data_IF_294840095369
#
_entry.id   IF_294840095369
#
_cell.length_a   1.000
_cell.length_b   1.000
_cell.length_c   1.000
_cell.angle_alpha   90.00
_cell.angle_beta   90.00
_cell.angle_gamma   90.00
#
_symmetry.space_group_name_H-M   'P 1'
#
loop_
_entity.id
_entity.type
_entity.pdbx_description
1 polymer ?
#
# COMPACT_ATOMS: atom_id res chain seq x y z
N UNK A 1 -23.75 19.70 -0.24
CA UNK A 1 -23.25 18.45 0.14
C UNK A 1 -22.42 18.36 -0.78
N UNK A 2 -20.62 18.17 -0.41
CA UNK A 2 -19.48 16.85 -1.02
C UNK A 2 -20.31 16.20 -1.38
N UNK A 3 -19.53 15.75 -2.93
CA UNK A 3 -19.57 14.54 -3.53
C UNK A 3 -18.76 13.53 -2.76
N UNK A 4 -19.06 12.06 -2.76
CA UNK A 4 -18.10 11.34 -2.23
C UNK A 4 -17.38 11.36 -3.42
N UNK A 5 -15.39 10.65 -2.78
CA UNK A 5 -14.74 10.92 -3.68
C UNK A 5 -14.41 9.80 -4.86
N UNK A 6 -14.26 10.04 -5.73
CA UNK A 6 -14.21 8.62 -7.06
C UNK A 6 -13.43 7.72 -6.75
N UNK A 7 -13.14 6.69 -7.09
CA UNK A 7 -12.43 5.29 -7.00
C UNK A 7 -11.07 5.84 -7.39
N UNK A 8 -10.90 6.69 -8.37
CA UNK A 8 -9.49 7.19 -8.85
C UNK A 8 -8.90 8.16 -7.76
N UNK A 9 -9.62 8.95 -7.75
CA UNK A 9 -9.45 10.01 -6.13
C UNK A 9 -8.87 9.33 -5.21
N UNK A 10 -9.64 8.61 -4.54
CA UNK A 10 -8.90 7.58 -3.43
C UNK A 10 -7.94 6.97 -3.65
N UNK A 11 -7.57 6.03 -5.41
CA UNK A 11 -6.34 5.82 -5.45
C UNK A 11 -5.05 6.69 -5.27
N UNK A 12 -5.83 7.97 -5.61
CA UNK A 12 -4.33 9.22 -5.56
C UNK A 12 -4.23 9.38 -4.46
N UNK A 13 -4.97 9.77 -3.84
CA UNK A 13 -4.73 9.60 -1.78
C UNK A 13 -4.11 8.84 -1.00
N UNK A 14 -4.39 7.51 -1.27
CA UNK A 14 -3.66 6.37 -0.90
C UNK A 14 -2.48 6.39 -1.36
N UNK A 15 -1.77 6.49 -2.87
CA UNK A 15 -0.76 6.38 -3.32
C UNK A 15 0.19 7.76 -2.97
N UNK A 16 -0.56 8.64 -2.16
CA UNK A 16 -0.24 9.61 -1.66
C UNK A 16 0.34 9.67 -0.21
N UNK A 17 -0.64 9.21 0.63
CA UNK A 17 -0.56 9.31 1.78
C UNK A 17 0.60 7.89 2.41
N UNK A 18 1.07 7.02 2.06
CA UNK A 18 2.05 5.42 2.09
C UNK A 18 2.71 6.00 2.14
N UNK A 19 3.82 7.12 1.29
CA UNK A 19 4.90 7.22 1.07
C UNK A 19 5.49 8.42 2.14
N UNK A 20 4.38 9.42 2.36
CA UNK A 20 4.73 10.33 3.66
C UNK A 20 4.83 9.53 5.15
N UNK A 21 3.86 8.45 5.14
CA UNK A 21 3.82 8.02 6.25
C UNK A 21 4.95 7.46 6.87
N UNK A 22 5.80 6.59 6.04
CA UNK A 22 7.00 5.08 5.84
C UNK A 22 7.75 6.30 6.17
N UNK A 23 8.55 7.66 5.43
CA UNK A 23 8.73 8.56 5.55
C UNK A 23 8.83 9.27 7.13
N UNK A 24 7.78 8.77 7.81
CA UNK A 24 7.40 9.64 9.51
C UNK A 24 6.95 10.30 9.73
N UNK A 25 6.07 11.12 8.59
CA UNK A 25 4.74 11.65 8.64
C UNK A 25 3.47 11.15 9.39
N UNK A 26 3.77 10.72 10.47
CA UNK A 26 2.84 9.94 11.05
C UNK A 26 1.02 10.77 11.30
N UNK A 27 1.31 11.71 10.83
CA UNK A 27 -0.23 12.90 10.72
C UNK A 27 -0.80 12.01 9.49
N UNK A 28 -0.33 11.12 8.73
CA UNK A 28 -0.98 11.09 7.64
C UNK A 28 -1.86 9.01 7.92
N UNK A 29 -1.15 9.01 9.32
CA UNK A 29 -1.74 7.65 9.46
C UNK A 29 -3.71 7.79 9.65
N UNK A 30 -4.25 8.24 10.52
CA UNK A 30 -5.66 8.61 10.92
C UNK A 30 -6.14 9.04 9.37
N UNK A 31 -5.72 9.43 8.74
CA UNK A 31 -5.99 10.36 7.52
C UNK A 31 -6.19 9.21 6.43
N UNK A 32 -5.07 8.14 6.00
CA UNK A 32 -5.22 6.76 5.12
C UNK A 32 -5.92 5.84 5.62
N UNK A 33 -6.24 5.56 7.09
CA UNK A 33 -7.14 5.00 7.33
C UNK A 33 -8.91 5.17 7.21
N UNK A 34 -8.67 6.75 7.15
CA UNK A 34 -10.51 6.96 6.72
C UNK A 34 -10.19 7.09 5.39
N UNK A 35 -9.55 6.48 4.57
CA UNK A 35 -9.89 5.86 3.11
C UNK A 35 -10.65 4.75 3.14
N UNK A 36 -10.18 3.91 4.01
CA UNK A 36 -10.95 2.30 3.92
C UNK A 36 -12.76 2.76 4.44
N UNK A 37 -13.52 2.16 4.46
CA UNK A 37 -14.65 1.37 5.26
C UNK A 37 -14.13 0.58 6.41
N UNK A 38 -15.42 0.59 7.63
CA UNK A 38 -15.46 -0.54 8.22
C UNK A 38 -16.46 -1.37 8.16
N UNK A 39 -16.48 -2.43 7.98
CA UNK A 39 -15.61 -3.45 7.88
C UNK A 39 -15.15 -3.05 6.36
N UNK A 40 -13.79 -3.41 6.13
CA UNK A 40 -13.36 -3.85 4.73
C UNK A 40 -12.47 -5.19 4.77
N UNK A 41 -12.01 -5.10 3.16
CA UNK A 41 -11.36 -6.49 2.94
C UNK A 41 -10.39 -6.03 2.22
N UNK A 42 -9.04 -5.91 2.49
CA UNK A 42 -7.62 -5.85 2.03
C UNK A 42 -6.40 -7.23 2.34
N UNK A 43 -6.66 -7.27 1.15
CA UNK A 43 -5.67 -8.59 0.75
C UNK A 43 -4.15 -8.06 -0.13
N UNK A 44 -3.47 -9.04 0.37
CA UNK A 44 -1.38 -8.92 -0.24
C UNK A 44 -1.82 -10.15 -0.63
N UNK A 45 -2.21 -10.39 -2.65
CA UNK A 45 -2.08 -12.12 -2.85
C UNK A 45 -0.39 -12.53 -2.76
N UNK A 46 0.28 -11.57 -3.09
CA UNK A 46 1.63 -11.89 -3.49
C UNK A 46 2.37 -12.34 -2.36
N UNK A 47 1.94 -11.58 -1.17
CA UNK A 47 2.72 -11.87 0.29
C UNK A 47 3.36 -13.49 0.35
N UNK A 48 4.55 -13.22 0.49
CA UNK A 48 5.09 -14.71 0.70
C UNK A 48 5.14 -15.81 2.17
N UNK A 49 4.30 -15.49 2.73
CA UNK A 49 3.81 -15.79 3.65
C UNK A 49 1.98 -15.71 3.97
N UNK A 50 1.17 -16.88 4.55
CA UNK A 50 -0.64 -16.56 4.62
C UNK A 50 -0.41 -15.56 5.16
N UNK A 51 -1.23 -14.42 5.03
CA UNK A 51 -2.22 -13.56 5.92
C UNK A 51 -3.53 -13.60 5.85
N UNK A 52 -3.75 -13.27 7.55
CA UNK A 52 -5.32 -12.73 7.16
C UNK A 52 -5.82 -12.00 6.18
N UNK A 53 -6.98 -11.33 5.84
CA UNK A 53 -7.26 -10.26 5.18
C UNK A 53 -7.65 -8.91 6.69
N UNK A 54 -7.32 -8.20 5.99
CA UNK A 54 -7.67 -6.47 7.01
C UNK A 54 -9.01 -6.28 6.71
N UNK A 55 -9.35 -6.36 8.10
CA UNK A 55 -11.22 -6.20 8.37
C UNK A 55 -10.92 -5.06 8.81
N UNK A 56 -11.05 -4.54 9.84
CA UNK A 56 -11.13 -3.38 11.06
C UNK A 56 -10.01 -2.23 10.92
N UNK A 57 -10.12 -1.22 11.56
CA UNK A 57 -9.26 -0.51 11.69
C UNK A 57 -8.56 -0.28 12.51
N UNK A 58 -8.66 -1.25 13.50
CA UNK A 58 -7.00 -1.52 14.08
C UNK A 58 -6.15 -2.44 13.38
N UNK A 59 -6.59 -3.52 12.07
CA UNK A 59 -6.20 -4.41 11.18
C UNK A 59 -4.98 -3.43 10.42
N UNK A 60 -6.10 -2.38 10.60
CA UNK A 60 -5.39 -1.32 9.05
C UNK A 60 -4.17 -0.37 10.12
N UNK A 61 -4.19 -0.17 11.29
CA UNK A 61 -3.39 0.74 12.73
C UNK A 61 -2.27 -0.07 12.41
N UNK A 62 -2.06 -1.24 13.23
CA UNK A 62 -1.57 -2.12 12.94
C UNK A 62 -0.61 -2.42 11.55
N UNK A 63 -1.02 -2.82 11.02
CA UNK A 63 0.12 -3.17 9.32
C UNK A 63 0.83 -1.56 8.81
N UNK A 64 0.00 -0.67 8.75
CA UNK A 64 0.60 0.93 8.44
C UNK A 64 1.55 1.18 9.51
N UNK A 65 1.18 1.21 11.02
CA UNK A 65 2.30 1.07 12.03
C UNK A 65 3.75 0.20 11.61
N UNK A 66 3.38 -1.15 11.16
CA UNK A 66 4.54 -1.68 11.11
C UNK A 66 4.93 -1.43 10.00
N UNK A 67 4.50 -0.89 8.92
CA UNK A 67 5.35 -0.38 7.53
C UNK A 67 6.15 0.72 7.82
N UNK A 68 5.61 1.35 9.13
CA UNK A 68 6.53 2.51 9.08
C UNK A 68 7.96 2.29 10.32
N UNK A 69 7.71 1.19 10.62
CA UNK A 69 8.98 0.42 11.93
C UNK A 69 9.86 -0.41 11.33
N UNK A 70 9.35 -0.93 10.00
CA UNK A 70 9.90 -1.18 9.07
C UNK A 70 10.53 -0.45 8.27
N UNK A 71 10.07 0.87 8.09
CA UNK A 71 11.20 1.95 6.86
C UNK A 71 12.47 1.96 7.83
N UNK A 72 12.98 1.81 8.07
CA UNK A 72 14.52 2.34 9.08
C UNK A 72 15.73 2.05 7.80
N UNK A 73 16.43 3.60 7.90
CA UNK A 73 17.32 3.35 6.98
C UNK A 73 16.60 4.28 5.53
N UNK A 74 15.32 4.44 5.07
CA UNK A 74 14.76 4.83 4.28
C UNK A 74 15.06 6.36 3.84
N UNK A 75 15.52 6.55 2.83
CA UNK A 75 15.94 8.13 2.81
C UNK A 75 14.82 8.75 2.20
N UNK A 76 14.71 8.64 0.92
CA UNK A 76 13.08 8.90 0.32
C UNK A 76 12.19 7.47 -0.29
N UNK A 77 11.20 8.02 -0.57
CA UNK A 77 10.06 7.08 -0.64
C UNK A 77 9.00 8.23 -1.76
N UNK A 78 8.37 7.50 -2.92
CA UNK A 78 7.39 8.77 -3.41
C UNK A 78 6.71 7.02 -4.42
N UNK A 79 4.97 7.50 -5.04
CA UNK A 79 4.97 6.72 -5.72
C UNK A 79 4.43 7.24 -6.90
N UNK A 80 5.26 6.75 -7.76
CA UNK A 80 5.38 7.37 -8.93
C UNK A 80 4.75 6.72 -10.77
N UNK A 81 4.58 7.08 -11.72
CA UNK A 81 4.47 6.41 -12.50
C UNK A 81 3.00 5.94 -12.83
N UNK A 82 1.76 6.63 -11.83
CA UNK A 82 0.72 6.14 -12.05
C UNK A 82 -0.35 5.95 -12.83
N UNK A 83 -0.67 4.67 -13.42
CA UNK A 83 -1.95 4.87 -14.70
C UNK A 83 -2.98 4.10 -13.59
N UNK A 84 -4.16 4.86 -13.81
CA UNK A 84 -5.45 4.02 -13.14
C UNK A 84 -6.59 3.77 -14.38
N UNK A 85 -6.59 2.42 -14.27
CA UNK A 85 -7.76 1.66 -15.46
C UNK A 85 -8.96 1.85 -14.99
N UNK A 86 -9.66 2.63 -15.45
CA UNK A 86 -11.06 2.05 -15.29
C UNK A 86 -11.92 0.67 -15.77
N UNK A 87 -12.86 -0.16 -15.27
CA UNK A 87 -13.05 -0.89 -15.53
C UNK A 87 -14.78 -1.30 -15.99
N UNK A 88 -15.23 -2.12 -16.23
CA UNK A 88 -17.02 -2.31 -16.66
C UNK A 88 -17.60 -2.01 -15.10
N UNK A 89 -16.99 -2.24 -14.03
CA UNK A 89 -17.92 -1.97 -12.30
C UNK A 89 -17.23 -0.87 -12.07
N UNK A 90 -17.68 0.57 -11.93
CA UNK A 90 -17.74 1.87 -11.98
C UNK A 90 -17.25 2.49 -10.25
N UNK A 91 -17.50 1.25 -9.33
CA UNK A 91 -17.23 1.05 -8.19
C UNK A 91 -15.14 0.79 -8.45
N UNK A 92 -14.47 0.03 -9.16
CA UNK A 92 -13.58 -0.28 -9.01
C UNK A 92 -12.69 -0.02 -10.29
N UNK A 93 -10.85 -0.16 -9.55
CA UNK A 93 -10.03 0.80 -10.65
C UNK A 93 -9.18 -0.23 -9.99
N UNK A 94 -8.18 -0.68 -11.36
CA UNK A 94 -6.81 -0.67 -11.26
C UNK A 94 -5.84 -0.22 -11.46
N UNK A 95 -4.96 0.29 -10.07
CA UNK A 95 -3.76 1.55 -10.49
C UNK A 95 -2.65 0.95 -10.13
N UNK A 96 -1.94 1.16 -11.85
CA UNK A 96 -0.66 0.47 -11.69
C UNK A 96 0.57 1.49 -10.99
N UNK A 97 1.77 1.60 -10.32
CA UNK A 97 2.56 2.52 -10.13
C UNK A 97 3.81 1.87 -9.53
N UNK A 98 4.96 2.57 -9.58
CA UNK A 98 6.04 2.23 -8.75
C UNK A 98 6.15 2.66 -7.56
N UNK A 99 6.47 2.49 -6.32
CA UNK A 99 7.57 2.96 -5.47
C UNK A 99 9.04 2.78 -5.43
N UNK A 100 9.42 4.23 -6.00
CA UNK A 100 10.59 4.68 -6.07
C UNK A 100 11.15 5.32 -4.75
N UNK A 101 12.75 5.24 -4.80
CA UNK A 101 13.25 5.91 -3.67
C UNK A 101 14.80 5.31 -3.30
N UNK A 102 15.28 6.17 -2.05
CA UNK A 102 16.36 5.70 -1.03
C UNK A 102 16.58 4.70 0.02
N UNK A 103 17.13 4.14 -0.07
CA UNK A 103 16.95 3.10 0.83
C UNK A 103 18.50 2.45 1.59
N UNK A 104 18.73 2.58 2.68
CA UNK A 104 20.15 1.68 2.67
C UNK A 104 21.64 2.68 1.70
N UNK A 105 21.72 3.82 1.58
CA UNK A 105 22.36 4.62 0.15
C UNK A 105 22.19 3.52 -1.54
N UNK A 106 21.04 3.01 -1.23
CA UNK A 106 20.62 2.44 -2.63
C UNK A 106 19.61 2.65 -3.03
N UNK A 107 19.27 3.33 -4.38
CA UNK A 107 18.29 3.45 -5.17
C UNK A 107 17.38 2.38 -5.68
N UNK A 108 15.69 2.29 -5.74
CA UNK A 108 15.26 1.03 -5.63
C UNK A 108 14.02 1.65 -6.40
N UNK A 109 13.28 0.74 -6.82
CA UNK A 109 12.09 1.01 -7.93
C UNK A 109 11.13 -0.50 -7.35
N UNK A 110 10.32 -0.26 -7.30
CA UNK A 110 9.28 -1.62 -7.02
C UNK A 110 8.01 -1.02 -7.48
N UNK A 111 7.91 -2.15 -8.76
CA UNK A 111 6.45 -2.17 -9.72
C UNK A 111 5.24 -2.85 -8.53
N UNK A 112 4.13 -2.38 -8.07
CA UNK A 112 2.62 -2.20 -7.63
C UNK A 112 1.21 -2.04 -8.61
N UNK A 113 0.65 -3.35 -8.37
CA UNK A 113 -0.59 -2.77 -8.86
C UNK A 113 -1.64 -3.23 -8.08
N UNK A 114 -2.77 -1.91 -7.30
CA UNK A 114 -3.54 -1.89 -6.31
C UNK A 114 -4.85 -2.31 -7.04
N UNK A 115 -5.88 -3.17 -6.86
CA UNK A 115 -7.14 -3.36 -7.55
C UNK A 115 -8.15 -2.88 -6.38
N UNK A 116 -8.81 -2.05 -6.53
CA UNK A 116 -9.38 -1.19 -5.25
C UNK A 116 -10.75 -1.16 -5.70
N UNK A 117 -12.11 -1.94 -4.99
CA UNK A 117 -13.57 -1.38 -4.42
C UNK A 117 -13.60 0.26 -4.01
N UNK A 118 -14.21 0.89 -3.97
CA UNK A 118 -14.95 1.80 -3.43
C UNK A 118 -16.14 2.34 -3.42
N UNK A 119 -16.68 2.49 -2.54
CA UNK A 119 -18.06 2.79 -2.51
C UNK A 119 -18.26 3.68 -1.24
N UNK A 120 -19.00 4.58 -1.55
CA UNK A 120 -19.26 6.40 -1.34
C UNK A 120 -18.01 6.59 -0.13
N UNK A 121 -17.03 6.60 -1.32
CA UNK A 121 -16.13 7.12 -1.13
C UNK A 121 -15.00 6.24 -0.10
N UNK A 122 -15.06 5.12 0.10
CA UNK A 122 -13.95 4.45 0.48
C UNK A 122 -14.07 3.12 0.40
N UNK A 123 -12.37 2.52 0.53
CA UNK A 123 -12.34 1.23 -0.27
C UNK A 123 -12.59 0.07 0.98
N UNK A 124 -13.57 -0.51 0.16
CA UNK A 124 -14.57 -1.80 1.03
C UNK A 124 -13.68 -2.80 0.64
N UNK A 125 -12.99 -3.46 -0.67
CA UNK A 125 -12.04 -4.25 -1.24
C UNK A 125 -10.72 -3.53 -1.73
N UNK A 126 -9.90 -4.10 -1.25
CA UNK A 126 -8.51 -3.81 -1.53
C UNK A 126 -8.08 -5.48 -2.02
N UNK A 127 -6.80 -5.68 -3.44
CA UNK A 127 -6.41 -6.46 -3.44
C UNK A 127 -4.84 -5.88 -4.23
N UNK A 128 -3.97 -6.02 -3.04
CA UNK A 128 -2.72 -4.91 -3.07
C UNK A 128 -1.55 -5.80 -3.56
N UNK A 129 -1.41 -6.24 -4.92
CA UNK A 129 0.18 -6.78 -5.83
C UNK A 129 1.10 -6.17 -5.61
N UNK A 130 1.87 -6.49 -4.68
CA UNK A 130 3.58 -5.41 -4.42
C UNK A 130 4.36 -6.82 -5.06
N UNK A 131 5.76 -6.38 -5.42
CA UNK A 131 6.44 -7.25 -5.10
C UNK A 131 7.28 -7.43 -4.13
N UNK A 132 7.35 -8.83 -3.67
CA UNK A 132 7.89 -8.77 -1.73
C UNK A 132 9.77 -9.20 -2.38
N UNK A 133 10.02 -9.83 -3.37
CA UNK A 133 11.54 -9.74 -3.91
C UNK A 133 11.71 -8.38 -3.66
N UNK A 134 11.18 -7.58 -4.55
CA UNK A 134 11.59 -6.35 -4.46
C UNK A 134 11.63 -5.42 -3.51
N UNK A 135 10.80 -5.22 -2.78
CA UNK A 135 10.55 -5.19 -1.03
C UNK A 135 12.02 -5.42 -0.33
N UNK A 136 12.14 -6.80 -0.24
CA UNK A 136 13.25 -7.02 0.56
C UNK A 136 14.42 -6.50 0.13
N UNK A 137 14.50 -6.38 -1.18
CA UNK A 137 15.74 -6.17 -1.84
C UNK A 137 16.35 -4.66 -1.96
N UNK A 138 15.22 -3.70 -1.66
CA UNK A 138 15.33 -2.30 -1.46
C UNK A 138 15.43 -2.00 -0.19
N UNK A 139 14.71 -2.97 1.02
CA UNK A 139 15.41 -2.53 2.05
C UNK A 139 16.05 -3.23 2.80
N UNK A 140 16.43 -4.46 2.40
CA UNK A 140 18.35 -5.21 2.75
C UNK A 140 17.79 -5.93 3.62
N UNK A 141 16.80 -6.92 2.96
CA UNK A 141 16.14 -8.00 3.74
C UNK A 141 15.84 -9.42 3.36
N UNK A 142 16.34 -9.46 1.72
CA UNK A 142 16.68 -10.87 0.82
C UNK A 142 17.32 -11.98 1.60
N UNK A 143 18.52 -12.04 2.33
CA UNK A 143 18.77 -12.99 3.26
C UNK A 143 17.66 -13.84 4.28
N UNK A 144 16.78 -12.41 5.46
CA UNK A 144 15.97 -12.91 6.12
C UNK A 144 14.99 -13.25 5.33
N UNK A 145 14.26 -12.93 4.48
CA UNK A 145 13.09 -13.33 3.15
C UNK A 145 13.41 -15.07 3.04
N UNK A 146 14.45 -15.17 2.39
CA UNK A 146 15.22 -16.25 1.54
C UNK A 146 15.06 -17.61 2.87
N UNK A 147 15.62 -17.37 4.01
CA UNK A 147 15.85 -18.11 5.05
C UNK A 147 14.58 -18.46 5.92
N UNK A 148 13.42 -17.46 5.81
CA UNK A 148 12.22 -17.91 6.22
C UNK A 148 11.43 -18.31 5.32
N UNK A 149 11.86 -18.59 3.63
CA UNK A 149 11.28 -19.38 2.71
C UNK A 149 10.83 -20.71 2.62
N UNK A 150 12.49 -21.33 3.44
CA UNK A 150 13.33 -22.43 3.78
C UNK A 150 12.97 -22.75 5.02
N UNK A 151 12.61 -22.49 5.73
CA UNK A 151 12.29 -23.17 7.19
C UNK A 151 11.10 -24.10 6.91
#
# INVERSE_FOLDING_TARGET
MTAAATPTEVFHALADAVPRLVLGDRSQLEPLIALYAEPTDVRHPFAPFPAEPLRTRDDLRRHFSGATAAADGVESFAAVERTVHATADPEVVIGEFHYVGRAHARDFDVVCIFVLRVRGGRIVESRDYTDPVGFARAFGQLATLAAALVA
#
